data_IF_472314357290
#
_entry.id   IF_472314357290
#
_cell.length_a   1.000
_cell.length_b   1.000
_cell.length_c   1.000
_cell.angle_alpha   90.00
_cell.angle_beta   90.00
_cell.angle_gamma   90.00
#
_symmetry.space_group_name_H-M   'P 1'
#
loop_
_entity.id
_entity.type
_entity.pdbx_description
1 polymer ?
#
# COMPACT_ATOMS: atom_id res chain seq x y z
N UNK A 1 -23.29 -4.09 -12.61
CA UNK A 1 -21.96 -4.13 -11.17
C UNK A 1 -22.64 -2.93 -10.17
N UNK A 2 -22.97 -3.35 -9.03
CA UNK A 2 -23.60 -2.66 -8.14
C UNK A 2 -22.28 -1.80 -7.24
N UNK A 3 -21.47 -1.49 -7.30
CA UNK A 3 -20.53 -0.55 -6.30
C UNK A 3 -20.89 -0.67 -5.30
N UNK A 4 -20.83 -1.50 -4.08
CA UNK A 4 -21.74 -1.54 -3.23
C UNK A 4 -21.28 -0.03 -2.14
N UNK A 5 -22.24 0.41 -1.83
CA UNK A 5 -21.67 2.25 -1.34
C UNK A 5 -20.48 1.74 -0.22
N UNK A 6 -20.60 0.64 0.55
CA UNK A 6 -20.20 0.92 1.90
C UNK A 6 -18.64 0.85 1.20
N UNK A 7 -18.08 0.05 0.40
CA UNK A 7 -16.52 -0.26 0.18
C UNK A 7 -15.83 0.84 -0.40
N UNK A 8 -16.44 1.92 -0.92
CA UNK A 8 -16.09 3.44 -0.91
C UNK A 8 -15.88 3.73 0.34
N UNK A 9 -16.67 3.90 1.03
CA UNK A 9 -16.38 4.29 2.28
C UNK A 9 -15.39 3.84 3.21
N UNK A 10 -15.26 2.14 3.17
CA UNK A 10 -14.32 1.72 3.69
C UNK A 10 -12.66 1.89 3.58
N UNK A 11 -12.57 2.06 2.40
CA UNK A 11 -11.41 2.47 0.99
C UNK A 11 -11.29 4.15 1.61
N UNK A 12 -12.33 5.24 1.94
CA UNK A 12 -11.53 6.16 2.21
C UNK A 12 -11.57 6.32 4.10
N UNK A 13 -12.24 5.12 4.63
CA UNK A 13 -11.97 5.42 5.65
C UNK A 13 -10.27 4.34 5.98
N UNK A 14 -9.75 3.97 5.28
CA UNK A 14 -8.46 3.30 4.88
C UNK A 14 -7.44 4.78 4.59
N UNK A 15 -7.75 6.05 4.61
CA UNK A 15 -6.69 6.76 4.06
C UNK A 15 -5.64 6.94 5.05
N UNK A 16 -4.45 7.29 4.57
CA UNK A 16 -3.03 7.25 5.63
C UNK A 16 -3.71 8.61 6.12
N UNK A 17 -3.63 8.58 8.12
CA UNK A 17 -3.80 9.75 8.49
C UNK A 17 -1.90 10.18 8.53
N UNK A 18 -2.39 12.04 8.31
CA UNK A 18 -1.16 12.80 8.64
C UNK A 18 -0.16 12.12 9.42
N UNK A 19 -0.46 12.31 10.72
CA UNK A 19 0.80 11.90 11.69
C UNK A 19 -0.16 11.14 12.17
N UNK A 20 0.27 9.53 12.53
CA UNK A 20 0.25 8.64 13.50
C UNK A 20 1.31 8.07 14.47
N UNK A 21 1.26 7.57 15.71
CA UNK A 21 1.62 7.43 16.30
C UNK A 21 2.39 6.06 16.38
N UNK A 22 3.58 6.26 16.63
CA UNK A 22 4.04 4.37 16.83
C UNK A 22 4.72 4.20 17.42
N UNK A 23 4.48 4.21 18.99
CA UNK A 23 4.78 3.78 20.59
C UNK A 23 5.87 4.73 20.80
N UNK A 24 7.08 5.22 19.95
CA UNK A 24 7.99 5.95 20.44
C UNK A 24 7.95 8.06 20.22
N UNK A 25 6.93 8.02 19.59
CA UNK A 25 6.54 9.20 18.75
C UNK A 25 5.32 9.49 17.45
N UNK A 26 5.07 10.63 17.21
CA UNK A 26 4.71 10.27 15.49
C UNK A 26 5.27 10.23 14.31
N UNK A 27 4.91 9.35 13.51
CA UNK A 27 5.53 9.43 12.40
C UNK A 27 4.75 10.24 11.20
N UNK A 28 5.54 11.07 10.57
CA UNK A 28 5.12 11.89 9.66
C UNK A 28 4.25 10.55 7.62
N UNK A 29 3.67 10.98 7.69
CA UNK A 29 2.62 10.22 6.93
C UNK A 29 2.55 10.48 5.61
N UNK A 30 3.07 11.71 5.56
CA UNK A 30 3.13 13.11 4.19
C UNK A 30 3.15 12.09 2.96
N UNK A 31 4.30 11.30 2.43
CA UNK A 31 5.01 10.70 1.88
C UNK A 31 4.22 9.27 1.49
N UNK A 32 3.40 9.16 2.01
CA UNK A 32 2.35 7.72 2.02
C UNK A 32 0.69 8.17 2.05
N UNK A 33 0.54 9.51 1.81
CA UNK A 33 -0.71 10.16 1.80
C UNK A 33 -0.38 10.65 0.25
N UNK A 34 0.44 10.88 -0.35
CA UNK A 34 0.75 11.87 -1.68
C UNK A 34 0.36 10.93 -2.50
N UNK A 35 0.99 9.75 -2.69
CA UNK A 35 0.98 8.60 -2.67
C UNK A 35 -0.45 7.63 -3.29
N UNK A 36 -1.30 7.73 -1.72
CA UNK A 36 -2.45 7.27 -2.30
C UNK A 36 -3.22 8.66 -2.64
N UNK A 37 -2.93 9.76 -2.60
CA UNK A 37 -3.74 10.28 -3.55
C UNK A 37 -3.55 10.51 -4.90
N UNK A 38 -2.23 10.76 -5.44
CA UNK A 38 -1.83 10.12 -6.57
C UNK A 38 -2.43 8.48 -7.16
N UNK A 39 -2.41 7.52 -6.47
CA UNK A 39 -3.38 6.43 -6.97
C UNK A 39 -4.79 6.83 -7.17
N UNK A 40 -5.42 7.57 -6.73
CA UNK A 40 -6.89 7.94 -6.21
C UNK A 40 -6.55 8.54 -7.47
N UNK A 41 -5.84 9.62 -7.65
CA UNK A 41 -6.36 10.78 -9.08
C UNK A 41 -5.96 9.58 -10.43
N UNK A 42 -4.98 8.78 -10.31
CA UNK A 42 -4.99 7.75 -11.89
C UNK A 42 -5.62 6.49 -11.86
N UNK A 43 -6.99 6.52 -11.13
CA UNK A 43 -8.59 5.75 -10.68
C UNK A 43 -7.86 4.32 -10.19
N UNK A 44 -6.93 4.78 -9.66
CA UNK A 44 -6.48 2.76 -9.05
C UNK A 44 -6.73 3.20 -7.34
N UNK A 45 -8.08 3.31 -6.83
CA UNK A 45 -8.31 3.24 -5.72
C UNK A 45 -8.00 1.97 -4.39
N UNK A 46 -8.42 0.67 -4.99
CA UNK A 46 -7.37 -0.90 -4.60
C UNK A 46 -7.22 -1.66 -5.78
N UNK A 47 -6.22 -2.25 -5.67
CA UNK A 47 -6.12 -3.65 -6.75
C UNK A 47 -7.66 -4.61 -6.76
N UNK A 48 -8.04 -4.53 -5.69
CA UNK A 48 -9.70 -5.18 -5.49
C UNK A 48 -10.62 -4.89 -6.16
N UNK A 49 -10.37 -3.45 -5.95
CA UNK A 49 -11.73 -2.76 -6.53
C UNK A 49 -11.66 -2.59 -8.31
N UNK A 50 -10.74 -2.00 -8.38
CA UNK A 50 -10.23 -1.71 -10.19
C UNK A 50 -10.19 -2.72 -10.31
N UNK A 51 -9.82 -4.46 -9.95
CA UNK A 51 -10.24 -5.77 -10.64
C UNK A 51 -12.04 -5.50 -10.86
N UNK A 52 -12.25 -5.29 -9.91
CA UNK A 52 -13.83 -5.76 -9.76
C UNK A 52 -14.89 -4.46 -11.48
N UNK A 53 -14.38 -3.26 -11.07
CA UNK A 53 -14.37 -2.09 -12.03
C UNK A 53 -13.61 -2.04 -13.02
N UNK A 54 -13.06 -3.28 -13.95
CA UNK A 54 -12.55 -3.58 -14.90
C UNK A 54 -11.36 -2.69 -15.16
N UNK A 55 -10.66 -2.11 -14.08
CA UNK A 55 -9.45 -1.10 -14.87
C UNK A 55 -8.86 -2.04 -14.30
N UNK A 56 -7.72 -2.13 -15.31
CA UNK A 56 -6.41 -2.83 -15.55
C UNK A 56 -5.40 -1.79 -15.21
N UNK A 57 -5.09 -1.50 -14.25
CA UNK A 57 -3.75 -0.95 -13.91
C UNK A 57 -2.74 -0.65 -15.34
N UNK A 58 -2.09 0.45 -16.20
CA UNK A 58 -1.12 0.53 -17.16
C UNK A 58 0.26 0.91 -16.30
N UNK A 59 0.30 1.65 -14.81
CA UNK A 59 0.82 2.50 -14.63
C UNK A 59 1.94 1.61 -13.39
N UNK A 60 2.76 0.36 -14.07
CA UNK A 60 3.78 -0.03 -13.19
C UNK A 60 4.73 0.94 -13.29
N UNK A 61 5.07 1.81 -12.87
CA UNK A 61 6.00 2.49 -13.74
C UNK A 61 7.86 2.14 -12.89
N UNK A 62 7.87 1.67 -11.33
CA UNK A 62 9.15 1.15 -11.09
C UNK A 62 8.79 -0.46 -10.37
N UNK A 63 8.65 -1.20 -11.38
CA UNK A 63 9.16 -2.47 -10.71
C UNK A 63 10.65 -2.41 -10.90
N UNK A 64 11.58 -1.96 -9.38
CA UNK A 64 12.82 -2.25 -9.09
C UNK A 64 13.27 -3.34 -8.94
N UNK A 65 13.82 -4.41 -9.82
CA UNK A 65 14.05 -6.26 -9.02
C UNK A 65 15.07 -6.20 -8.24
N UNK A 66 16.07 -5.35 -8.30
CA UNK A 66 17.49 -5.16 -7.40
C UNK A 66 16.53 -5.11 -5.78
N UNK A 67 16.01 -3.73 -5.45
CA UNK A 67 15.36 -3.47 -4.43
C UNK A 67 14.13 -4.67 -3.85
N UNK A 68 13.55 -5.43 -4.36
CA UNK A 68 12.91 -6.72 -4.65
C UNK A 68 13.91 -7.80 -3.72
N UNK A 69 14.73 -7.99 -4.33
CA UNK A 69 15.61 -8.80 -4.31
C UNK A 69 16.17 -8.46 -2.80
N UNK A 70 16.74 -7.20 -2.43
CA UNK A 70 17.49 -7.55 -1.32
C UNK A 70 15.92 -7.32 -0.25
N UNK A 71 14.97 -6.95 -0.31
CA UNK A 71 13.93 -7.39 0.94
C UNK A 71 13.85 -8.24 0.56
N UNK A 72 13.55 -8.93 -0.08
CA UNK A 72 13.14 -10.46 -0.32
C UNK A 72 14.44 -11.30 0.65
N UNK A 73 15.66 -11.27 0.70
CA UNK A 73 16.87 -11.35 1.44
C UNK A 73 16.85 -11.27 2.58
N UNK A 74 16.42 -9.92 3.07
CA UNK A 74 16.67 -9.39 4.74
C UNK A 74 15.57 -10.11 5.47
N UNK A 75 14.29 -10.01 4.65
CA UNK A 75 13.14 -10.88 5.01
C UNK A 75 13.55 -12.77 5.40
N UNK A 76 14.41 -13.10 4.30
CA UNK A 76 14.92 -14.16 4.71
C UNK A 76 15.85 -14.68 6.04
N UNK A 77 16.47 -13.69 5.94
CA UNK A 77 17.45 -13.76 7.42
C UNK A 77 17.00 -13.45 8.45
N UNK A 78 15.90 -12.52 8.40
CA UNK A 78 14.98 -12.26 9.45
C UNK A 78 14.21 -13.58 9.96
N UNK A 79 13.86 -14.03 9.42
CA UNK A 79 13.30 -15.73 9.81
C UNK A 79 14.01 -16.77 10.38
N UNK A 80 15.43 -16.59 9.66
CA UNK A 80 16.24 -17.97 10.15
C UNK A 80 17.09 -17.10 11.50
N UNK A 81 17.24 -16.30 11.74
CA UNK A 81 17.11 -15.61 13.36
C UNK A 81 16.40 -15.85 13.69
N UNK A 82 15.26 -15.75 13.68
CA UNK A 82 14.16 -16.21 14.49
C UNK A 82 14.01 -17.48 14.71
N UNK A 83 13.90 -18.52 14.24
CA UNK A 83 13.81 -20.21 14.29
C UNK A 83 15.55 -20.36 15.13
N UNK A 84 16.40 -19.39 15.49
CA UNK A 84 17.53 -20.19 16.20
C UNK A 84 17.79 -19.05 17.51
N UNK A 85 16.67 -18.74 18.18
CA UNK A 85 16.82 -18.15 19.00
C UNK A 85 15.54 -18.59 19.90
#
# INVERSE_FOLDING_TARGET
MDLHPNEIRDFLARAPKRRSPNGQGFVNNTHSRFKWLCDIAHGTLNEKINRRAGVSDPCKPWVNPVWSAIRRHSRKKHRQTIDRS
#
